data_IF_110893483921
#
_entry.id   IF_110893483921
#
_cell.length_a   1.000
_cell.length_b   1.000
_cell.length_c   1.000
_cell.angle_alpha   90.00
_cell.angle_beta   90.00
_cell.angle_gamma   90.00
#
_symmetry.space_group_name_H-M   'P 1'
#
loop_
_entity.id
_entity.type
_entity.pdbx_description
1 polymer ?
#
# COMPACT_ATOMS: atom_id res chain seq x y z
N UNK A 1 3.47 -32.65 8.35
CA UNK A 1 3.04 -34.29 7.28
C UNK A 1 3.00 -33.62 5.98
N UNK A 2 3.32 -34.87 4.97
CA UNK A 2 3.14 -34.90 3.76
C UNK A 2 2.25 -35.96 3.43
N UNK A 3 0.85 -35.74 3.16
CA UNK A 3 0.27 -36.59 2.24
C UNK A 3 0.73 -36.89 1.11
N UNK A 4 1.48 -38.78 0.60
CA UNK A 4 1.38 -38.80 -0.95
C UNK A 4 0.67 -40.05 -1.24
N UNK A 5 -0.99 -39.33 -2.02
CA UNK A 5 -1.21 -40.41 -3.15
C UNK A 5 -0.43 -40.63 -4.14
N UNK A 6 -0.73 -42.21 -4.11
CA UNK A 6 -0.32 -43.25 -5.30
C UNK A 6 -1.42 -43.92 -6.03
N UNK A 7 -1.56 -43.62 -7.57
CA UNK A 7 -2.41 -44.05 -8.16
C UNK A 7 -1.57 -45.50 -8.92
N UNK A 8 -2.32 -47.01 -8.78
CA UNK A 8 -1.97 -47.84 -9.56
C UNK A 8 -2.66 -48.33 -10.52
N UNK A 9 -2.61 -47.55 -11.53
CA UNK A 9 -3.82 -48.09 -12.80
C UNK A 9 -3.72 -49.38 -13.51
N UNK A 10 -2.15 -50.01 -13.90
CA UNK A 10 -1.91 -51.28 -14.09
C UNK A 10 -2.29 -52.16 -13.21
N UNK A 11 -2.44 -53.81 -13.60
CA UNK A 11 -2.48 -54.88 -12.95
C UNK A 11 -1.64 -55.43 -12.29
N UNK A 12 -0.19 -55.05 -13.14
CA UNK A 12 0.86 -55.21 -13.13
C UNK A 12 1.50 -54.63 -11.77
N UNK A 13 1.15 -53.35 -11.32
CA UNK A 13 1.53 -53.06 -10.13
C UNK A 13 0.97 -53.41 -8.81
N UNK A 14 1.80 -54.30 -8.29
CA UNK A 14 1.37 -55.06 -7.11
C UNK A 14 2.37 -54.31 -5.65
N UNK A 15 3.13 -54.20 -5.39
CA UNK A 15 3.93 -53.70 -4.66
C UNK A 15 4.47 -52.72 -5.26
N UNK A 16 4.15 -51.31 -4.53
CA UNK A 16 5.47 -49.81 -4.60
C UNK A 16 5.65 -49.23 -3.72
N UNK A 17 7.24 -49.19 -3.77
CA UNK A 17 7.86 -48.26 -2.38
C UNK A 17 7.79 -46.80 -3.11
N UNK A 18 7.34 -46.50 -2.01
CA UNK A 18 7.60 -44.89 -2.24
C UNK A 18 8.89 -43.99 -1.14
N UNK A 19 9.14 -43.02 -2.13
CA UNK A 19 10.68 -42.88 -0.87
C UNK A 19 10.38 -40.88 -0.98
N UNK A 20 10.24 -40.11 0.57
CA UNK A 20 10.66 -38.93 0.09
C UNK A 20 11.96 -38.67 0.70
N UNK A 21 12.35 -37.49 -0.07
CA UNK A 21 13.82 -36.77 -0.17
C UNK A 21 13.36 -35.19 0.03
N UNK A 22 14.02 -34.56 0.96
CA UNK A 22 14.18 -32.92 1.19
C UNK A 22 15.39 -32.16 0.95
N UNK A 23 15.29 -31.29 0.38
CA UNK A 23 16.38 -30.74 0.56
C UNK A 23 16.15 -28.68 0.18
N UNK A 24 17.25 -27.85 0.86
CA UNK A 24 16.64 -26.27 0.96
C UNK A 24 15.71 -25.97 2.30
N UNK A 25 15.76 -24.57 2.38
CA UNK A 25 14.79 -24.64 3.59
C UNK A 25 15.43 -25.00 4.82
N UNK A 26 16.27 -25.86 5.33
CA UNK A 26 16.23 -26.40 6.08
C UNK A 26 15.38 -27.27 7.07
N UNK A 27 14.69 -27.89 5.78
CA UNK A 27 13.53 -28.96 5.80
C UNK A 27 14.56 -30.29 6.18
N UNK A 28 14.04 -31.07 6.75
CA UNK A 28 14.59 -32.67 7.63
C UNK A 28 13.24 -33.59 6.83
N UNK A 29 13.43 -34.85 6.92
CA UNK A 29 12.47 -36.01 6.75
C UNK A 29 13.07 -36.51 7.73
N UNK A 30 11.64 -36.82 8.42
CA UNK A 30 11.73 -37.63 9.59
C UNK A 30 11.57 -39.02 9.72
N UNK A 31 12.47 -40.07 9.76
CA UNK A 31 11.65 -41.66 9.94
C UNK A 31 10.66 -41.63 9.92
N UNK A 32 10.10 -42.94 9.06
CA UNK A 32 10.68 -43.67 7.89
C UNK A 32 10.40 -42.95 6.85
N UNK A 33 11.95 -42.62 6.00
CA UNK A 33 11.75 -41.64 4.16
C UNK A 33 11.32 -42.42 3.64
N UNK A 34 10.89 -44.27 3.49
CA UNK A 34 10.58 -45.14 2.68
C UNK A 34 9.65 -45.80 3.37
N UNK A 35 8.57 -46.40 2.61
CA UNK A 35 7.38 -46.58 2.81
C UNK A 35 6.96 -47.91 1.83
N UNK A 36 6.06 -49.13 2.40
CA UNK A 36 5.84 -49.67 0.88
C UNK A 36 4.48 -50.07 1.18
N UNK A 37 3.45 -49.79 -0.03
CA UNK A 37 1.89 -50.16 -0.51
C UNK A 37 1.71 -51.29 -1.00
N UNK A 38 0.51 -51.99 -1.01
CA UNK A 38 0.23 -52.88 -1.84
C UNK A 38 -1.40 -52.81 -2.45
N UNK A 39 -1.16 -53.11 -3.72
CA UNK A 39 -2.40 -53.01 -4.83
C UNK A 39 -2.89 -54.47 -4.62
N UNK A 40 -3.84 -54.44 -4.30
CA UNK A 40 -4.77 -56.23 -4.77
C UNK A 40 -5.23 -55.92 -6.15
N UNK A 41 -5.81 -54.88 -6.36
CA UNK A 41 -6.59 -54.04 -7.64
C UNK A 41 -6.07 -53.08 -7.74
N UNK A 42 -6.24 -51.85 -9.64
CA UNK A 42 -6.19 -50.89 -9.69
C UNK A 42 -6.75 -50.01 -8.62
N UNK A 43 -6.35 -48.99 -8.28
CA UNK A 43 -7.02 -47.96 -7.69
C UNK A 43 -5.84 -46.90 -7.25
N UNK A 44 -5.77 -46.41 -5.86
CA UNK A 44 -4.57 -45.44 -5.18
C UNK A 44 -5.21 -45.65 -3.82
N UNK A 45 -4.10 -45.45 -3.30
CA UNK A 45 -3.48 -45.34 -1.65
C UNK A 45 -2.74 -44.53 -0.96
N UNK A 46 -3.03 -44.06 0.15
CA UNK A 46 -2.09 -42.88 0.55
C UNK A 46 -0.99 -43.54 1.59
N UNK A 47 -0.28 -42.51 1.67
CA UNK A 47 1.22 -43.07 2.58
C UNK A 47 1.43 -41.78 3.28
N UNK A 48 1.60 -41.84 4.16
CA UNK A 48 1.73 -40.54 4.80
C UNK A 48 3.52 -40.29 5.28
N UNK A 49 4.57 -39.14 4.79
CA UNK A 49 5.82 -38.71 5.59
C UNK A 49 5.74 -37.96 6.58
N UNK A 50 6.83 -37.63 7.56
CA UNK A 50 6.69 -36.85 8.21
C UNK A 50 8.29 -35.85 7.87
N UNK A 51 7.89 -34.49 8.03
CA UNK A 51 9.09 -33.41 7.50
C UNK A 51 9.08 -32.59 9.03
N UNK A 52 10.10 -32.14 9.47
CA UNK A 52 10.17 -30.77 9.85
C UNK A 52 11.05 -29.95 9.38
N UNK A 53 10.52 -28.47 9.86
CA UNK A 53 11.27 -27.70 9.13
C UNK A 53 12.33 -26.74 10.33
N UNK A 54 13.18 -26.37 9.96
CA UNK A 54 14.75 -25.83 10.83
C UNK A 54 14.52 -24.17 10.62
N UNK A 55 15.76 -23.58 11.06
CA UNK A 55 16.02 -22.67 11.78
C UNK A 55 16.18 -21.61 10.67
N UNK A 56 16.36 -22.31 9.22
CA UNK A 56 16.72 -21.45 7.84
C UNK A 56 15.37 -21.36 6.76
N UNK A 57 15.43 -20.19 6.65
CA UNK A 57 14.05 -20.12 5.53
C UNK A 57 14.82 -20.00 4.00
N UNK A 58 13.55 -19.80 3.31
CA UNK A 58 13.56 -19.81 1.80
C UNK A 58 13.31 -21.20 1.08
N UNK A 59 13.60 -21.69 -0.01
CA UNK A 59 13.16 -22.60 -1.11
C UNK A 59 13.61 -24.02 -0.32
N UNK A 60 12.07 -24.71 0.04
CA UNK A 60 12.40 -26.10 0.64
C UNK A 60 11.96 -27.01 -0.61
N UNK A 61 12.80 -27.96 -1.50
CA UNK A 61 12.49 -28.49 -2.02
C UNK A 61 12.18 -30.38 -2.22
N UNK A 62 11.21 -30.92 -2.32
CA UNK A 62 10.56 -32.32 -1.58
C UNK A 62 10.71 -32.93 -3.11
N UNK A 63 11.11 -34.17 -2.81
CA UNK A 63 11.26 -35.22 -4.16
C UNK A 63 10.87 -36.30 -3.49
N UNK A 64 9.36 -36.98 -4.53
CA UNK A 64 8.92 -38.18 -4.04
C UNK A 64 9.06 -38.96 -5.15
N UNK A 65 9.69 -40.38 -4.88
CA UNK A 65 9.85 -41.48 -6.10
C UNK A 65 8.60 -42.81 -5.60
N UNK A 66 8.03 -43.25 -6.27
CA UNK A 66 7.47 -44.22 -5.96
C UNK A 66 7.44 -45.11 -7.39
N UNK A 67 8.41 -46.38 -6.99
CA UNK A 67 8.74 -47.29 -7.57
C UNK A 67 7.84 -48.94 -7.80
N UNK A 68 7.12 -49.30 -8.75
CA UNK A 68 6.67 -50.66 -8.51
C UNK A 68 6.48 -51.10 -9.83
N UNK A 69 7.25 -52.66 -9.72
CA UNK A 69 7.72 -53.91 -10.77
C UNK A 69 8.71 -52.96 -11.53
N UNK A 70 8.60 -52.36 -13.07
CA UNK A 70 9.20 -51.44 -14.14
C UNK A 70 9.07 -50.67 -14.03
N UNK A 71 7.80 -49.92 -13.34
CA UNK A 71 7.56 -48.75 -13.30
C UNK A 71 7.83 -48.02 -12.27
N UNK A 72 8.08 -46.31 -12.16
CA UNK A 72 8.86 -45.21 -11.46
C UNK A 72 8.09 -44.50 -12.15
N UNK A 73 7.95 -43.66 -10.61
CA UNK A 73 7.17 -42.23 -11.22
C UNK A 73 7.94 -41.28 -9.83
N UNK A 74 7.98 -39.94 -10.70
CA UNK A 74 9.07 -39.02 -9.46
C UNK A 74 7.72 -37.76 -9.53
N UNK A 75 7.91 -37.20 -8.20
CA UNK A 75 7.23 -35.91 -8.42
C UNK A 75 8.74 -34.79 -7.64
N UNK A 76 8.25 -33.78 -7.97
CA UNK A 76 9.00 -32.53 -7.40
C UNK A 76 8.01 -31.38 -6.78
N UNK A 77 8.27 -31.33 -5.54
CA UNK A 77 7.01 -30.37 -4.80
C UNK A 77 8.44 -29.29 -4.03
N UNK A 78 8.26 -27.73 -4.85
CA UNK A 78 8.67 -26.37 -3.98
C UNK A 78 8.04 -25.58 -3.06
N UNK A 79 8.35 -25.69 -2.11
CA UNK A 79 7.63 -25.16 -1.52
C UNK A 79 8.29 -23.45 -0.40
N UNK A 80 7.63 -23.03 0.62
CA UNK A 80 8.56 -21.91 0.48
C UNK A 80 8.57 -21.96 2.45
N UNK A 81 9.61 -21.81 2.71
CA UNK A 81 10.04 -21.66 4.59
C UNK A 81 9.83 -20.29 4.86
N UNK A 82 8.85 -19.99 5.58
CA UNK A 82 9.04 -18.57 6.03
C UNK A 82 8.77 -18.82 7.81
N UNK A 83 10.26 -17.41 8.25
CA UNK A 83 9.51 -17.37 9.73
C UNK A 83 8.23 -17.06 10.04
N UNK A 84 7.53 -17.46 11.00
CA UNK A 84 5.93 -17.34 11.19
C UNK A 84 5.92 -15.96 12.11
N UNK A 85 7.00 -15.40 12.50
CA UNK A 85 7.07 -13.88 13.44
C UNK A 85 7.01 -12.82 12.27
N UNK A 86 6.20 -11.73 12.55
CA UNK A 86 6.67 -10.70 11.32
C UNK A 86 7.92 -10.14 11.73
N UNK A 87 8.54 -9.48 10.74
CA UNK A 87 9.74 -8.49 11.15
C UNK A 87 9.37 -7.35 11.53
N UNK A 88 10.67 -7.04 12.67
CA UNK A 88 10.54 -6.21 13.66
C UNK A 88 11.25 -4.91 13.31
N UNK A 89 11.42 -3.60 13.10
CA UNK A 89 11.98 -2.70 13.54
C UNK A 89 12.29 -1.90 14.65
N UNK A 90 13.70 -1.73 15.09
CA UNK A 90 13.82 -1.13 16.00
C UNK A 90 14.66 0.61 15.41
N UNK A 91 14.25 1.76 16.20
CA UNK A 91 14.27 2.78 15.06
C UNK A 91 15.45 4.19 17.11
N UNK A 92 16.42 4.56 15.97
CA UNK A 92 16.95 5.96 16.80
C UNK A 92 16.75 6.72 15.74
N UNK A 93 16.39 8.26 16.26
CA UNK A 93 16.71 9.33 15.63
C UNK A 93 17.32 10.53 16.09
N UNK A 94 17.91 11.33 15.56
CA UNK A 94 18.13 12.53 16.47
C UNK A 94 18.82 13.76 15.23
N UNK A 95 18.62 15.26 16.03
CA UNK A 95 18.23 16.36 14.92
C UNK A 95 19.67 16.61 15.24
N UNK A 96 20.88 16.56 14.67
CA UNK A 96 22.18 17.39 14.71
C UNK A 96 22.30 18.54 13.87
N UNK A 97 22.93 19.78 14.78
CA UNK A 97 23.51 21.06 14.32
C UNK A 97 24.63 20.89 13.64
N UNK A 98 24.75 22.13 12.98
CA UNK A 98 25.76 22.11 12.45
C UNK A 98 26.98 21.95 13.24
N UNK A 99 27.97 21.40 13.05
CA UNK A 99 29.48 21.28 13.69
C UNK A 99 29.21 19.97 15.12
N UNK A 100 28.07 19.67 15.10
CA UNK A 100 27.99 18.47 16.25
C UNK A 100 28.16 17.30 16.13
N UNK A 101 28.73 15.92 16.91
CA UNK A 101 28.72 14.35 16.65
C UNK A 101 27.72 14.01 17.40
N UNK A 102 27.30 13.09 17.15
CA UNK A 102 25.92 12.33 17.75
C UNK A 102 25.99 11.29 17.77
N UNK A 103 26.21 10.20 18.87
CA UNK A 103 26.14 8.80 19.01
C UNK A 103 24.87 7.96 18.79
N UNK A 104 24.27 7.61 17.82
CA UNK A 104 22.74 6.54 17.53
C UNK A 104 23.21 4.94 18.52
N UNK A 105 22.62 4.90 19.42
CA UNK A 105 22.72 3.47 19.97
C UNK A 105 21.92 2.62 19.00
N UNK A 106 21.99 1.50 19.12
CA UNK A 106 21.39 0.25 18.31
C UNK A 106 21.23 -1.29 18.74
N UNK A 107 20.24 -1.04 18.70
CA UNK A 107 20.40 -3.21 19.49
C UNK A 107 19.26 -4.29 19.11
N UNK A 108 20.19 -5.48 18.19
CA UNK A 108 19.49 -6.54 17.37
C UNK A 108 18.33 -7.54 18.46
N UNK A 109 18.57 -7.36 19.85
CA UNK A 109 17.17 -7.56 20.46
C UNK A 109 17.16 -9.14 20.80
N UNK A 110 17.97 -9.91 20.68
CA UNK A 110 17.89 -11.38 19.97
C UNK A 110 17.82 -11.79 18.71
N UNK A 111 17.59 -10.94 17.67
CA UNK A 111 17.56 -11.30 16.43
C UNK A 111 19.00 -11.86 15.67
N UNK A 112 18.97 -12.85 14.94
CA UNK A 112 20.25 -13.50 14.38
C UNK A 112 20.78 -12.00 13.23
N UNK A 113 21.94 -11.61 13.63
CA UNK A 113 22.61 -10.75 12.81
C UNK A 113 22.92 -11.07 11.02
N UNK A 114 22.78 -12.07 10.95
CA UNK A 114 22.78 -12.58 9.36
C UNK A 114 21.50 -12.90 8.69
N UNK A 115 20.23 -12.23 9.35
CA UNK A 115 19.21 -12.19 8.92
C UNK A 115 18.34 -10.80 9.33
N UNK A 116 19.34 -9.81 9.87
CA UNK A 116 18.70 -8.44 10.56
C UNK A 116 19.86 -7.37 8.85
N UNK A 117 19.33 -6.58 9.11
CA UNK A 117 19.29 -5.18 8.19
C UNK A 117 19.56 -3.89 9.20
N UNK A 118 20.50 -3.19 8.86
CA UNK A 118 20.51 -1.66 9.64
C UNK A 118 20.70 -0.71 8.19
N UNK A 119 20.18 0.17 8.50
CA UNK A 119 20.00 1.73 7.90
C UNK A 119 19.80 2.74 8.35
N UNK A 120 21.10 3.73 7.64
CA UNK A 120 21.45 5.07 8.44
C UNK A 120 20.33 5.80 7.17
N UNK A 121 20.21 6.54 7.87
CA UNK A 121 19.51 7.57 7.05
C UNK A 121 20.16 9.03 7.64
N UNK A 122 20.54 10.25 6.52
CA UNK A 122 21.22 11.16 6.87
C UNK A 122 20.24 12.52 5.62
N UNK A 123 19.27 13.11 6.31
CA UNK A 123 18.32 13.81 5.79
C UNK A 123 18.72 15.62 6.40
N UNK A 124 18.23 16.50 5.27
CA UNK A 124 18.42 18.25 5.18
C UNK A 124 16.94 18.41 5.93
N UNK A 125 15.71 17.47 6.08
CA UNK A 125 14.65 18.14 6.73
C UNK A 125 14.05 17.00 7.35
N UNK A 126 13.40 17.14 8.83
CA UNK A 126 12.46 16.04 8.99
C UNK A 126 12.85 14.87 8.49
N UNK A 127 13.04 13.80 9.05
CA UNK A 127 13.39 12.48 7.92
C UNK A 127 12.06 11.86 8.54
N UNK A 128 11.44 11.26 7.53
CA UNK A 128 10.28 10.34 7.24
C UNK A 128 9.85 9.17 7.50
N UNK A 129 11.38 8.41 7.38
CA UNK A 129 11.41 6.84 7.65
C UNK A 129 11.51 6.31 6.04
N UNK A 130 11.59 6.80 4.97
CA UNK A 130 11.47 7.14 3.72
C UNK A 130 11.73 5.64 3.02
N UNK A 131 13.28 4.97 3.41
CA UNK A 131 13.69 3.69 2.97
C UNK A 131 12.63 2.54 3.61
N UNK A 132 12.13 2.92 4.86
CA UNK A 132 11.38 2.02 5.52
C UNK A 132 9.71 1.45 4.90
N UNK A 133 9.12 2.82 4.81
CA UNK A 133 7.79 3.18 3.87
C UNK A 133 7.55 2.83 2.70
N UNK A 134 9.09 2.88 1.63
CA UNK A 134 9.21 2.36 0.76
C UNK A 134 9.51 0.54 0.15
N UNK A 135 10.07 0.16 1.38
CA UNK A 135 10.09 -1.23 1.38
C UNK A 135 8.91 -1.90 2.17
N UNK A 136 8.04 -0.95 2.81
CA UNK A 136 6.56 -2.04 3.13
C UNK A 136 6.09 -1.65 2.04
N UNK A 137 5.46 -0.42 1.12
CA UNK A 137 4.64 -0.45 -0.10
C UNK A 137 5.31 -1.45 -1.28
N UNK A 138 6.44 -1.93 -1.42
CA UNK A 138 7.03 -2.62 -2.13
C UNK A 138 6.85 -4.06 -2.31
N UNK A 139 6.77 -4.10 -0.69
CA UNK A 139 6.23 -6.21 -0.57
C UNK A 139 5.16 -6.13 -0.28
N UNK A 140 4.01 -4.96 -0.12
CA UNK A 140 2.62 -5.15 0.49
C UNK A 140 2.36 -6.33 -0.74
N UNK A 141 1.44 -7.25 -0.16
CA UNK A 141 0.51 -8.31 -1.17
C UNK A 141 -0.58 -8.08 -1.68
N UNK A 142 -1.42 -6.95 -1.27
CA UNK A 142 -2.73 -6.91 -1.09
C UNK A 142 -2.96 -5.65 -2.61
N UNK A 143 -4.25 -6.10 -3.38
CA UNK A 143 -4.38 -5.49 -4.33
C UNK A 143 -6.00 -4.32 -4.61
N UNK A 144 -6.36 -4.25 -3.32
CA UNK A 144 -7.65 -3.68 -3.69
C UNK A 144 -6.89 -1.63 -4.34
N UNK A 145 -8.53 -0.89 -4.60
CA UNK A 145 -7.75 0.02 -5.58
C UNK A 145 -6.68 1.07 -4.87
N UNK A 146 -7.39 1.41 -3.48
CA UNK A 146 -6.47 2.25 -2.26
C UNK A 146 -4.89 1.69 -1.93
N UNK A 147 -4.84 0.59 -1.80
CA UNK A 147 -3.71 -0.22 -1.64
C UNK A 147 -2.74 -0.20 -3.05
N UNK A 148 -3.49 -0.58 -4.21
CA UNK A 148 -2.57 -0.40 -5.43
C UNK A 148 -2.28 1.02 -5.90
N UNK A 149 -2.90 2.20 -5.29
CA UNK A 149 -2.92 3.57 -5.45
C UNK A 149 -1.57 4.08 -4.62
N UNK A 150 -1.81 3.77 -3.67
CA UNK A 150 -0.78 4.05 -2.34
C UNK A 150 0.56 3.29 -2.50
N UNK A 151 0.98 2.06 -3.13
CA UNK A 151 2.25 1.80 -3.51
C UNK A 151 2.71 2.35 -4.48
N UNK A 152 1.92 3.22 -5.73
CA UNK A 152 2.53 3.52 -7.22
C UNK A 152 2.77 4.81 -6.65
N UNK A 153 2.13 5.29 -6.11
CA UNK A 153 1.86 6.71 -5.87
C UNK A 153 3.20 7.35 -5.20
N UNK A 154 4.25 6.94 -4.12
CA UNK A 154 5.48 7.68 -3.85
C UNK A 154 6.17 7.37 -4.62
N UNK A 155 6.09 6.46 -5.34
CA UNK A 155 6.82 6.08 -6.78
C UNK A 155 7.51 7.31 -7.43
N UNK A 156 6.14 7.93 -7.52
CA UNK A 156 6.65 9.27 -8.37
C UNK A 156 7.59 9.81 -7.91
N UNK A 157 8.06 9.99 -6.90
CA UNK A 157 8.66 11.17 -6.09
C UNK A 157 9.96 10.00 -5.43
N UNK A 158 9.82 9.50 -5.54
CA UNK A 158 11.65 8.70 -4.88
C UNK A 158 13.07 9.55 -5.21
N UNK A 159 13.41 9.99 -6.70
CA UNK A 159 13.99 10.58 -7.39
C UNK A 159 14.36 11.92 -6.49
N UNK A 160 13.09 12.46 -5.74
CA UNK A 160 13.33 13.64 -4.87
C UNK A 160 13.89 13.35 -3.71
N UNK A 161 13.99 12.27 -3.48
CA UNK A 161 14.56 12.40 -2.08
C UNK A 161 16.16 11.22 -1.58
N UNK A 162 16.06 10.09 -2.96
CA UNK A 162 17.23 10.11 -2.79
C UNK A 162 17.90 9.85 -4.33
N UNK A 163 19.43 9.77 -4.56
CA UNK A 163 19.65 9.40 -5.88
C UNK A 163 19.31 7.58 -5.97
N UNK A 164 18.82 7.33 -7.31
CA UNK A 164 17.90 6.31 -8.18
C UNK A 164 18.91 5.98 -9.18
N UNK A 165 19.33 4.72 -9.33
CA UNK A 165 20.50 4.14 -10.21
C UNK A 165 19.39 3.82 -11.31
N UNK A 166 19.88 3.31 -12.89
CA UNK A 166 19.57 2.92 -13.53
C UNK A 166 18.41 1.47 -13.62
N UNK A 167 18.43 0.32 -12.75
CA UNK A 167 18.22 -0.47 -12.44
C UNK A 167 17.19 -0.14 -11.37
N UNK A 168 17.09 0.64 -10.28
CA UNK A 168 16.18 1.00 -9.65
C UNK A 168 14.73 1.95 -10.46
N UNK A 169 15.36 2.71 -11.19
CA UNK A 169 14.56 3.70 -12.27
C UNK A 169 13.48 2.81 -13.21
N UNK A 170 14.45 1.80 -13.88
CA UNK A 170 13.41 1.03 -14.45
C UNK A 170 12.34 0.09 -13.53
N UNK A 171 12.76 -0.07 -12.45
CA UNK A 171 11.79 -1.14 -11.75
C UNK A 171 11.27 -0.33 -11.48
N UNK A 172 10.70 1.15 -11.07
CA UNK A 172 10.02 2.43 -10.60
C UNK A 172 9.39 2.57 -11.74
N UNK A 173 9.55 2.59 -12.72
CA UNK A 173 8.81 2.97 -14.01
C UNK A 173 7.98 1.39 -14.65
N UNK A 174 8.29 0.35 -14.40
CA UNK A 174 7.44 -0.50 -15.07
C UNK A 174 6.40 -0.84 -14.08
N UNK A 175 6.69 -0.27 -12.53
CA UNK A 175 5.47 -0.55 -11.40
C UNK A 175 4.74 0.74 -11.04
N UNK A 176 4.97 1.93 -11.72
CA UNK A 176 4.54 2.35 -12.23
C UNK A 176 3.24 2.30 -13.82
N UNK A 177 3.85 2.08 -14.02
CA UNK A 177 3.23 1.73 -15.54
C UNK A 177 1.95 0.39 -15.57
N UNK A 178 2.69 -0.10 -14.66
CA UNK A 178 1.41 -1.32 -14.35
C UNK A 178 0.32 -0.95 -13.34
N UNK A 179 0.61 -0.01 -12.60
CA UNK A 179 -0.51 0.22 -11.54
C UNK A 179 -1.73 1.53 -12.31
N UNK A 180 -1.03 2.18 -13.33
CA UNK A 180 -1.51 2.84 -14.38
C UNK A 180 -2.48 1.72 -15.14
N UNK A 181 -2.26 0.83 -15.30
CA UNK A 181 -2.50 -0.46 -16.82
C UNK A 181 -3.94 -1.02 -15.59
N UNK A 182 -3.40 -1.39 -14.51
CA UNK A 182 -4.41 -2.02 -13.37
C UNK A 182 -5.75 -0.88 -12.98
N UNK A 183 -5.64 0.16 -12.55
CA UNK A 183 -6.47 1.13 -12.73
C UNK A 183 -7.37 1.49 -13.89
N UNK A 184 -6.87 1.35 -14.47
CA UNK A 184 -7.82 1.26 -15.51
C UNK A 184 -8.76 0.39 -16.38
N UNK A 185 -8.42 -1.57 -15.89
CA UNK A 185 -9.50 -1.87 -15.71
C UNK A 185 -10.31 -2.41 -14.58
N UNK A 186 -10.21 -1.48 -13.80
CA UNK A 186 -10.87 -1.26 -12.52
C UNK A 186 -11.75 0.40 -12.75
N UNK A 187 -11.61 0.95 -13.46
CA UNK A 187 -12.54 2.16 -13.74
C UNK A 187 -14.06 1.70 -14.96
N UNK A 188 -14.85 2.03 -13.95
CA UNK A 188 -16.18 1.55 -15.03
C UNK A 188 -16.47 2.28 -15.55
N UNK A 189 -18.01 2.05 -16.48
CA UNK A 189 -18.70 3.14 -17.60
C UNK A 189 -18.53 4.22 -16.69
N UNK A 190 -19.32 4.70 -15.71
CA UNK A 190 -19.54 5.95 -15.85
C UNK A 190 -18.17 6.77 -14.97
N UNK A 191 -17.49 6.41 -15.37
CA UNK A 191 -15.92 6.94 -15.10
C UNK A 191 -15.52 6.80 -13.62
N UNK A 192 -16.20 6.58 -12.64
CA UNK A 192 -15.74 6.23 -11.54
C UNK A 192 -14.43 4.91 -11.32
N UNK A 193 -13.81 4.55 -10.30
CA UNK A 193 -13.29 3.42 -9.66
C UNK A 193 -13.85 3.08 -8.93
N UNK A 194 -13.55 1.39 -8.79
CA UNK A 194 -14.18 0.48 -8.07
C UNK A 194 -13.06 -0.09 -6.80
N UNK A 195 -13.62 -0.34 -5.61
CA UNK A 195 -12.86 -0.35 -4.85
C UNK A 195 -12.30 -1.86 -4.73
N UNK A 196 -12.72 -2.72 -5.09
CA UNK A 196 -12.54 -4.38 -5.65
C UNK A 196 -12.46 -4.52 -6.89
N UNK A 197 -11.35 -5.49 -7.52
CA UNK A 197 -12.51 -5.62 -9.01
C UNK A 197 -13.46 -6.42 -9.12
N UNK A 198 -14.55 -6.34 -10.08
CA UNK A 198 -15.37 -6.91 -9.85
C UNK A 198 -16.90 -6.31 -9.42
N UNK A 199 -16.18 -5.16 -8.37
CA UNK A 199 -17.87 -4.38 -8.01
C UNK A 199 -18.23 -3.69 -8.94
N UNK A 200 -19.55 -3.01 -9.04
CA UNK A 200 -20.28 -2.54 -9.99
C UNK A 200 -20.53 -1.04 -9.46
N UNK A 201 -20.01 -0.77 -8.23
CA UNK A 201 -19.95 0.03 -8.02
C UNK A 201 -19.13 1.40 -7.81
N UNK A 202 -18.59 2.10 -8.09
CA UNK A 202 -17.46 3.27 -8.06
C UNK A 202 -17.66 3.45 -6.84
N UNK A 203 -16.84 3.72 -5.84
CA UNK A 203 -16.08 4.19 -4.79
C UNK A 203 -15.63 6.05 -4.78
N UNK A 204 -16.40 6.64 -3.58
CA UNK A 204 -16.11 7.95 -4.13
C UNK A 204 -14.95 8.80 -3.95
N UNK A 205 -14.16 7.95 -2.62
CA UNK A 205 -12.96 8.69 -2.04
C UNK A 205 -11.86 7.92 -3.23
N UNK A 206 -11.80 6.59 -3.18
CA UNK A 206 -10.97 5.90 -3.93
C UNK A 206 -10.73 6.54 -5.62
N UNK A 207 -12.31 6.92 -6.20
CA UNK A 207 -12.27 7.77 -7.64
C UNK A 207 -11.32 8.83 -7.16
N UNK A 208 -11.29 9.71 -6.43
CA UNK A 208 -10.73 10.98 -6.24
C UNK A 208 -9.37 10.57 -6.25
N UNK A 209 -8.95 9.41 -5.16
CA UNK A 209 -7.10 8.75 -4.92
C UNK A 209 -6.50 8.40 -5.96
N UNK A 210 -7.29 7.45 -6.97
CA UNK A 210 -6.85 7.09 -7.76
C UNK A 210 -6.58 7.99 -9.39
N UNK A 211 -7.54 8.93 -9.27
CA UNK A 211 -7.92 10.35 -10.12
C UNK A 211 -6.45 11.26 -9.93
N UNK A 212 -6.18 11.62 -8.57
CA UNK A 212 -4.66 12.21 -8.06
C UNK A 212 -3.83 11.84 -8.79
N UNK A 213 -3.70 9.97 -8.60
CA UNK A 213 -2.28 9.47 -9.22
C UNK A 213 -2.32 9.48 -10.25
N UNK A 214 -3.19 9.54 -11.17
CA UNK A 214 -3.08 9.23 -12.59
C UNK A 214 -3.02 10.56 -13.12
N UNK A 215 -3.39 12.28 -12.50
CA UNK A 215 -3.15 12.85 -13.09
C UNK A 215 -1.24 13.55 -12.85
N UNK A 216 -1.17 13.38 -11.42
CA UNK A 216 0.43 13.05 -10.63
C UNK A 216 1.54 12.50 -11.50
N UNK A 217 0.96 11.83 -12.00
CA UNK A 217 1.59 10.35 -13.44
C UNK A 217 2.22 11.06 -14.59
N UNK A 218 1.13 11.53 -15.03
CA UNK A 218 1.09 12.33 -16.17
C UNK A 218 1.69 13.62 -15.94
N UNK A 219 1.85 14.16 -15.45
CA UNK A 219 2.96 15.34 -14.52
C UNK A 219 4.04 15.47 -14.75
N UNK A 220 4.38 14.09 -14.10
CA UNK A 220 5.95 13.05 -14.32
C UNK A 220 6.01 12.65 -16.09
N UNK A 221 5.55 12.60 -16.55
CA UNK A 221 5.95 11.96 -18.05
C UNK A 221 5.23 10.72 -18.11
N UNK A 222 4.71 10.31 -17.63
CA UNK A 222 4.16 8.87 -17.72
C UNK A 222 2.69 9.08 -19.14
N UNK A 223 2.77 7.92 -19.90
CA UNK A 223 1.40 7.79 -20.57
C UNK A 223 0.50 7.34 -19.81
N UNK A 224 -0.65 8.81 -19.71
CA UNK A 224 -1.70 8.37 -19.10
C UNK A 224 -3.04 8.38 -20.79
N UNK A 225 -3.87 7.77 -20.46
CA UNK A 225 -5.00 7.76 -21.54
C UNK A 225 -6.24 8.64 -21.27
N UNK A 226 -5.79 9.77 -21.89
CA UNK A 226 -6.66 11.35 -21.95
C UNK A 226 -8.28 10.76 -21.77
N UNK A 227 -8.82 9.81 -22.60
CA UNK A 227 -9.91 9.21 -22.33
C UNK A 227 -10.24 8.90 -20.71
N UNK A 228 -9.43 8.06 -20.06
CA UNK A 228 -10.19 7.60 -19.39
C UNK A 228 -9.87 8.93 -17.97
N UNK A 229 -9.18 9.74 -18.23
CA UNK A 229 -9.11 11.15 -17.53
C UNK A 229 -10.31 11.84 -17.84
N UNK A 230 -10.89 12.46 -18.78
CA UNK A 230 -11.63 12.75 -19.18
C UNK A 230 -13.40 12.36 -18.90
N UNK A 231 -13.66 10.64 -18.62
CA UNK A 231 -14.60 10.20 -17.80
C UNK A 231 -14.63 10.41 -16.46
N UNK A 232 -12.84 9.82 -15.71
CA UNK A 232 -12.92 10.60 -14.44
C UNK A 232 -13.27 11.72 -14.33
N UNK A 233 -13.15 13.12 -15.26
CA UNK A 233 -13.54 14.15 -14.45
C UNK A 233 -14.70 14.41 -14.80
N UNK A 234 -15.85 13.86 -15.44
CA UNK A 234 -16.82 13.84 -15.66
C UNK A 234 -17.61 13.09 -14.97
N UNK A 235 -17.34 11.50 -14.26
CA UNK A 235 -17.89 11.35 -13.01
C UNK A 235 -17.46 12.22 -11.72
N UNK A 236 -16.43 12.99 -11.25
CA UNK A 236 -15.91 14.09 -10.40
C UNK A 236 -16.56 15.18 -10.44
N UNK A 237 -17.33 15.64 -11.59
CA UNK A 237 -18.09 17.35 -12.20
C UNK A 237 -19.34 16.82 -11.82
N UNK A 238 -20.10 15.47 -11.84
CA UNK A 238 -21.06 15.62 -11.60
C UNK A 238 -21.53 15.00 -9.88
N UNK A 239 -20.61 14.24 -9.39
CA UNK A 239 -20.43 13.89 -7.85
C UNK A 239 -20.17 15.32 -7.38
N UNK A 240 -19.64 16.11 -7.59
CA UNK A 240 -19.33 17.67 -6.93
C UNK A 240 -20.49 18.23 -7.25
N UNK A 241 -21.32 18.40 -8.04
CA UNK A 241 -22.37 19.35 -8.30
C UNK A 241 -23.70 18.53 -7.74
N UNK A 242 -24.05 17.12 -7.71
CA UNK A 242 -25.13 16.66 -6.77
C UNK A 242 -24.96 16.66 -5.34
N UNK A 243 -23.15 16.45 -4.86
CA UNK A 243 -23.08 16.26 -3.27
C UNK A 243 -23.92 18.02 -2.85
N UNK A 244 -24.85 17.06 -1.92
CA UNK A 244 -25.49 17.90 -0.78
C UNK A 244 -25.04 17.46 0.64
N UNK A 245 -25.43 18.46 1.70
CA UNK A 245 -24.92 17.81 2.56
C UNK A 245 -25.85 16.92 3.61
N UNK A 246 -25.55 16.25 4.33
CA UNK A 246 -26.66 15.29 5.21
C UNK A 246 -26.98 16.07 5.72
N UNK A 247 -28.63 15.74 6.21
CA UNK A 247 -28.95 16.52 7.73
C UNK A 247 -28.88 16.19 8.62
N UNK A 248 -29.00 16.52 9.76
CA UNK A 248 -27.85 16.65 10.80
C UNK A 248 -28.24 15.70 11.79
N UNK A 249 -28.39 14.15 11.21
CA UNK A 249 -28.76 13.16 12.33
C UNK A 249 -27.67 12.13 12.52
N UNK A 250 -27.00 11.93 11.71
CA UNK A 250 -25.28 11.56 12.01
C UNK A 250 -24.28 12.39 11.97
N UNK A 251 -23.95 12.63 13.15
CA UNK A 251 -22.96 13.63 13.29
C UNK A 251 -21.80 12.38 12.76
N UNK A 252 -21.29 11.23 12.42
CA UNK A 252 -19.91 9.99 13.00
C UNK A 252 -20.42 10.19 10.68
N UNK A 253 -20.79 10.31 9.85
CA UNK A 253 -21.11 10.38 8.41
C UNK A 253 -20.80 11.94 7.56
N UNK A 254 -21.12 13.07 8.77
CA UNK A 254 -21.31 14.43 8.53
C UNK A 254 -19.93 14.94 8.21
N UNK A 255 -18.95 15.03 8.83
CA UNK A 255 -17.56 15.69 8.43
C UNK A 255 -16.85 14.77 7.49
N UNK A 256 -17.22 13.31 7.39
CA UNK A 256 -16.64 12.60 6.11
C UNK A 256 -16.60 12.85 5.02
N UNK A 257 -17.67 13.29 4.66
CA UNK A 257 -19.06 13.68 3.31
C UNK A 257 -17.99 14.55 2.87
N UNK A 258 -17.84 16.11 3.70
CA UNK A 258 -17.31 17.63 3.23
C UNK A 258 -15.80 17.12 3.17
N UNK A 259 -15.19 16.53 3.62
CA UNK A 259 -13.98 15.88 3.34
C UNK A 259 -13.91 15.13 2.08
N UNK A 260 -14.43 14.56 1.50
CA UNK A 260 -14.91 13.73 0.50
C UNK A 260 -14.81 14.80 -0.49
N UNK A 261 -16.01 15.41 -0.51
CA UNK A 261 -16.38 16.60 -1.13
C UNK A 261 -14.81 17.97 -1.30
N UNK A 262 -14.54 18.37 -0.25
CA UNK A 262 -13.45 18.75 -0.17
C UNK A 262 -12.17 18.12 -0.99
N UNK A 263 -12.08 16.83 -1.17
CA UNK A 263 -10.60 16.43 -1.82
C UNK A 263 -10.99 16.26 -3.18
N UNK A 264 -12.33 16.03 -3.51
CA UNK A 264 -12.97 15.44 -4.84
C UNK A 264 -12.73 17.30 -5.74
N UNK A 265 -13.13 18.18 -4.77
CA UNK A 265 -12.57 19.66 -5.20
C UNK A 265 -11.46 20.08 -5.90
N UNK A 266 -10.71 19.33 -4.68
CA UNK A 266 -8.92 19.94 -4.48
C UNK A 266 -8.40 19.01 -5.92
N UNK A 267 -8.71 17.45 -6.02
CA UNK A 267 -8.36 16.73 -7.17
C UNK A 267 -8.78 17.15 -8.60
N UNK A 268 -10.08 18.06 -8.63
CA UNK A 268 -10.29 18.45 -9.71
C UNK A 268 -9.73 19.94 -9.70
N UNK A 269 -9.19 20.69 -8.86
CA UNK A 269 -8.58 21.80 -9.53
C UNK A 269 -7.34 21.58 -9.84
N UNK A 270 -6.66 20.17 -9.31
CA UNK A 270 -4.87 19.03 -9.72
C UNK A 270 -4.90 19.17 -11.03
N UNK A 271 -6.63 18.59 -11.72
CA UNK A 271 -6.54 18.51 -12.71
C UNK A 271 -6.58 19.60 -14.03
N UNK A 272 -6.78 20.68 -13.78
CA UNK A 272 -6.45 22.07 -13.78
C UNK A 272 -8.26 22.28 -14.55
N UNK A 273 -9.32 21.32 -13.95
CA UNK A 273 -10.79 21.86 -14.60
C UNK A 273 -11.50 21.78 -12.98
N UNK A 274 -11.22 23.27 -12.54
CA UNK A 274 -11.69 23.33 -11.18
C UNK A 274 -13.39 23.70 -11.36
N UNK A 275 -14.11 22.97 -10.33
CA UNK A 275 -15.34 23.56 -10.13
C UNK A 275 -15.83 24.17 -9.42
N UNK A 276 -15.57 25.65 -9.89
CA UNK A 276 -15.43 27.06 -9.45
C UNK A 276 -17.47 27.13 -8.30
N UNK A 277 -18.18 26.56 -9.05
CA UNK A 277 -19.66 26.76 -8.49
C UNK A 277 -19.92 25.63 -7.48
N UNK A 278 -19.18 24.55 -7.17
CA UNK A 278 -19.27 23.77 -6.29
C UNK A 278 -18.00 24.23 -5.35
N UNK A 279 -17.66 24.55 -5.30
CA UNK A 279 -16.52 25.41 -4.66
C UNK A 279 -16.86 26.74 -3.44
N UNK A 280 -17.54 27.27 -4.16
CA UNK A 280 -18.40 28.64 -3.95
C UNK A 280 -19.24 27.98 -2.82
N UNK A 281 -20.00 27.08 -3.32
CA UNK A 281 -21.29 26.59 -2.50
C UNK A 281 -20.68 25.80 -1.09
N UNK A 282 -19.93 25.11 -1.35
CA UNK A 282 -19.01 24.47 -0.04
C UNK A 282 -18.69 25.38 0.73
N UNK A 283 -17.98 26.41 0.21
CA UNK A 283 -17.59 27.66 1.19
C UNK A 283 -18.44 28.21 2.29
N UNK A 284 -19.74 28.30 1.49
CA UNK A 284 -20.68 29.08 2.25
C UNK A 284 -21.37 27.92 3.12
N UNK A 285 -20.91 27.22 3.77
CA UNK A 285 -21.60 26.07 4.70
C UNK A 285 -21.01 27.17 5.80
N UNK A 286 -21.60 26.68 6.86
CA UNK A 286 -21.11 27.60 8.17
C UNK A 286 -20.56 26.43 9.15
N UNK A 287 -20.87 25.32 9.02
CA UNK A 287 -20.07 24.50 9.75
C UNK A 287 -19.25 23.30 9.21
N UNK A 288 -18.08 23.76 8.31
CA UNK A 288 -17.14 22.74 7.67
C UNK A 288 -16.25 22.19 9.12
N UNK A 289 -16.34 20.91 9.06
CA UNK A 289 -14.96 20.16 9.58
C UNK A 289 -13.73 21.16 9.30
N UNK A 290 -12.97 21.07 10.35
CA UNK A 290 -11.35 21.57 9.95
C UNK A 290 -10.35 20.82 8.73
N UNK A 291 -10.37 19.78 8.66
CA UNK A 291 -10.29 19.08 7.21
C UNK A 291 -10.65 19.57 6.30
N UNK A 292 -12.22 20.03 5.81
CA UNK A 292 -12.68 20.24 5.21
C UNK A 292 -12.69 21.58 4.76
N UNK A 293 -12.39 22.27 5.21
CA UNK A 293 -11.71 23.88 5.30
C UNK A 293 -10.35 23.52 4.68
N UNK A 294 -9.64 23.23 5.24
CA UNK A 294 -8.15 23.22 4.62
C UNK A 294 -8.60 22.47 3.30
N UNK A 295 -8.60 21.30 3.15
CA UNK A 295 -8.35 20.49 1.69
C UNK A 295 -9.22 21.61 0.93
N UNK A 296 -10.62 22.35 0.90
CA UNK A 296 -10.89 23.42 0.36
C UNK A 296 -10.12 24.35 -0.08
N UNK A 297 -9.37 25.08 1.04
CA UNK A 297 -9.06 25.90 0.97
C UNK A 297 -7.14 25.45 -0.13
N UNK A 298 -6.70 24.50 -0.24
CA UNK A 298 -5.81 23.73 -1.31
C UNK A 298 -6.48 24.04 -2.21
N UNK A 299 -7.93 23.72 -2.15
CA UNK A 299 -8.23 23.53 -3.90
C UNK A 299 -8.29 24.54 -4.49
N UNK A 300 -8.58 26.21 -3.31
CA UNK A 300 -8.82 27.67 -4.03
C UNK A 300 -6.77 27.97 -4.54
N UNK A 301 -5.99 27.15 -3.52
CA UNK A 301 -4.42 27.81 -3.74
C UNK A 301 -3.93 26.84 -4.97
N UNK A 302 -4.40 26.28 -5.50
CA UNK A 302 -4.24 25.42 -6.60
C UNK A 302 -4.96 26.46 -7.94
N UNK A 303 -5.93 26.93 -7.88
CA UNK A 303 -6.42 28.23 -9.14
C UNK A 303 -5.87 29.35 -8.44
N UNK A 304 -5.22 29.58 -7.90
CA UNK A 304 -4.85 31.14 -7.78
C UNK A 304 -5.64 31.89 -7.07
N UNK A 305 -6.47 31.29 -6.40
CA UNK A 305 -8.09 32.38 -5.68
C UNK A 305 -7.04 32.09 -4.24
N UNK A 306 -6.16 32.90 -3.50
CA UNK A 306 -5.32 33.03 -2.45
C UNK A 306 -6.54 33.54 -1.00
N UNK A 307 -7.50 34.41 -1.96
CA UNK A 307 -8.32 35.15 -0.79
C UNK A 307 -9.25 34.20 0.03
N UNK A 308 -9.93 33.54 -1.27
CA UNK A 308 -11.12 32.46 -0.28
C UNK A 308 -10.29 31.51 0.10
N UNK A 309 -9.23 31.41 -0.19
CA UNK A 309 -8.40 30.27 0.67
C UNK A 309 -7.88 30.82 2.08
N UNK A 310 -7.47 31.90 2.49
CA UNK A 310 -7.18 32.47 3.29
C UNK A 310 -8.50 32.49 4.72
N UNK A 311 -9.60 33.36 3.54
CA UNK A 311 -10.87 33.52 4.63
C UNK A 311 -11.40 31.91 5.15
N UNK A 312 -11.22 30.82 4.69
CA UNK A 312 -11.85 29.25 5.28
C UNK A 312 -10.87 28.86 6.05
N UNK A 313 -9.68 28.84 6.17
CA UNK A 313 -8.80 28.62 7.43
C UNK A 313 -8.17 30.00 8.15
N UNK A 314 -9.01 31.06 8.23
CA UNK A 314 -8.74 32.08 9.35
C UNK A 314 -8.80 31.98 10.53
N UNK A 315 -7.62 31.94 11.46
CA UNK A 315 -7.82 31.02 12.74
C UNK A 315 -7.83 29.64 12.56
N UNK A 316 -7.95 29.31 11.81
CA UNK A 316 -8.10 27.56 11.65
C UNK A 316 -6.85 26.91 12.59
N UNK A 317 -6.99 25.59 13.25
CA UNK A 317 -5.77 25.06 13.55
C UNK A 317 -5.19 24.15 12.61
N UNK A 318 -4.22 24.10 13.00
CA UNK A 318 -3.39 22.70 11.84
C UNK A 318 -3.49 21.56 12.37
N UNK A 319 -3.95 20.77 14.02
CA UNK A 319 -3.91 19.81 14.74
C UNK A 319 -5.51 19.31 14.50
N UNK A 320 -5.17 17.71 14.00
CA UNK A 320 -6.36 17.27 14.18
C UNK A 320 -6.55 16.22 15.03
N UNK A 321 -7.80 16.68 15.83
CA UNK A 321 -8.22 15.53 17.00
C UNK A 321 -7.97 14.27 16.67
N UNK A 322 -7.13 13.12 17.60
CA UNK A 322 -7.46 11.62 17.23
C UNK A 322 -8.85 11.24 16.85
N UNK A 323 -8.90 10.69 15.57
CA UNK A 323 -10.40 9.66 15.37
C UNK A 323 -10.41 8.47 14.91
N UNK A 324 -11.74 7.33 14.92
CA UNK A 324 -11.27 6.08 14.83
C UNK A 324 -10.80 6.20 12.62
N UNK A 325 -9.86 4.90 12.50
CA UNK A 325 -8.68 4.88 11.46
C UNK A 325 -10.34 3.77 10.65
N UNK A 326 -11.53 3.67 11.48
CA UNK A 326 -12.67 3.19 10.50
C UNK A 326 -13.38 3.79 10.05
N UNK A 327 -12.97 4.27 8.94
CA UNK A 327 -13.93 5.08 8.52
C UNK A 327 -13.55 5.39 6.99
N UNK A 328 -14.84 5.91 5.90
CA UNK A 328 -15.22 5.57 4.46
C UNK A 328 -14.41 6.34 3.49
N UNK A 329 -13.46 7.08 4.63
CA UNK A 329 -12.07 8.17 3.39
C UNK A 329 -10.76 7.56 3.58
N UNK A 330 -10.87 6.19 4.40
CA UNK A 330 -9.37 6.08 4.31
C UNK A 330 -8.54 6.67 5.38
N UNK A 331 -8.92 7.32 6.48
CA UNK A 331 -8.35 8.33 6.98
C UNK A 331 -7.55 8.33 8.42
N UNK A 332 -6.60 8.94 8.72
CA UNK A 332 -6.31 9.46 10.03
C UNK A 332 -5.63 11.24 10.54
N UNK A 333 -5.89 10.68 11.66
CA UNK A 333 -5.22 12.79 11.62
C UNK A 333 -4.11 12.53 11.07
N UNK A 334 -3.18 11.87 11.26
CA UNK A 334 -1.59 11.72 10.57
C UNK A 334 -1.81 12.42 9.47
N UNK A 335 -2.53 11.34 8.69
CA UNK A 335 -2.76 11.43 7.61
C UNK A 335 -3.49 12.95 6.84
N UNK A 336 -4.19 13.82 7.72
CA UNK A 336 -5.13 14.83 7.41
C UNK A 336 -4.23 16.05 7.70
N UNK A 337 -3.47 16.05 9.09
CA UNK A 337 -1.90 16.73 8.80
C UNK A 337 -1.16 16.77 7.94
N UNK A 338 -0.77 15.92 7.41
CA UNK A 338 0.24 15.89 6.03
C UNK A 338 -0.43 16.60 4.62
N UNK A 339 -1.70 16.43 4.63
CA UNK A 339 -2.52 17.19 3.66
C UNK A 339 -2.94 18.64 4.04
N UNK A 340 -2.55 18.91 5.04
CA UNK A 340 -2.74 20.55 6.07
C UNK A 340 -1.24 20.89 5.38
N UNK A 341 -0.42 20.21 5.60
CA UNK A 341 0.68 20.75 5.45
C UNK A 341 1.05 21.05 3.75
N UNK A 342 0.69 20.00 3.12
CA UNK A 342 0.86 20.62 1.71
C UNK A 342 0.04 21.71 1.39
N UNK A 343 -1.30 22.41 2.20
CA UNK A 343 -2.50 23.12 2.16
C UNK A 343 -1.40 24.42 2.45
N UNK A 344 -0.72 24.17 3.54
CA UNK A 344 0.39 25.44 3.64
C UNK A 344 1.01 25.86 2.84
N UNK A 345 1.66 24.79 2.20
CA UNK A 345 3.05 25.13 1.32
C UNK A 345 1.60 25.94 0.04
N UNK A 346 0.75 24.90 -0.60
CA UNK A 346 0.36 25.59 -1.60
C UNK A 346 0.09 27.23 -1.64
N UNK A 347 -0.46 27.80 -0.38
CA UNK A 347 -0.61 29.22 0.24
C UNK A 347 0.69 29.44 0.94
N UNK A 348 1.49 29.46 0.47
CA UNK A 348 3.25 29.70 0.24
C UNK A 348 3.01 30.40 2.28
N UNK A 349 3.17 29.58 3.39
CA UNK A 349 3.02 29.70 4.36
C UNK A 349 4.52 28.76 5.15
N UNK A 350 5.42 29.31 4.60
CA UNK A 350 6.18 28.09 4.77
C UNK A 350 7.09 27.74 6.19
N UNK A 351 6.65 28.97 7.36
CA UNK A 351 6.97 29.13 8.58
C UNK A 351 6.35 27.80 9.40
N UNK A 352 4.92 27.72 8.81
CA UNK A 352 3.91 27.17 9.82
C UNK A 352 4.11 25.83 8.97
N UNK A 353 4.29 25.54 7.71
CA UNK A 353 4.39 24.23 7.23
C UNK A 353 5.74 23.31 7.99
N UNK A 354 6.77 24.42 8.06
CA UNK A 354 7.74 23.69 8.67
C UNK A 354 7.67 23.27 10.24
N UNK A 355 7.05 23.75 10.81
CA UNK A 355 6.20 23.70 12.02
C UNK A 355 5.53 22.41 11.92
N UNK A 356 4.63 21.97 11.29
CA UNK A 356 3.61 20.93 10.85
C UNK A 356 4.89 19.77 10.34
N UNK A 357 5.63 20.24 9.88
CA UNK A 357 6.13 19.20 9.25
C UNK A 357 7.10 18.33 10.03
N UNK A 358 7.46 18.94 11.52
CA UNK A 358 8.41 18.38 12.35
C UNK A 358 7.48 17.13 13.29
N UNK A 359 6.10 17.49 13.29
CA UNK A 359 5.24 17.06 13.78
C UNK A 359 5.08 15.39 13.39
N UNK A 360 4.77 15.85 11.73
CA UNK A 360 3.85 14.73 10.74
C UNK A 360 5.51 13.97 10.58
N UNK A 361 6.49 14.31 10.38
CA UNK A 361 7.82 13.65 10.75
C UNK A 361 8.03 12.88 11.95
N UNK A 362 7.69 12.97 13.13
CA UNK A 362 7.61 12.67 14.39
C UNK A 362 7.12 11.88 14.27
N UNK A 363 5.22 11.83 13.98
CA UNK A 363 4.68 10.97 14.21
C UNK A 363 4.61 9.25 12.71
N UNK A 364 5.09 9.90 11.74
CA UNK A 364 5.42 8.97 10.61
C UNK A 364 6.36 8.38 11.35
N UNK A 365 7.63 8.81 12.08
CA UNK A 365 8.54 7.80 12.26
C UNK A 365 8.50 7.15 13.77
N UNK A 366 7.36 7.70 14.77
CA UNK A 366 7.08 6.17 15.62
C UNK A 366 5.66 5.31 15.50
N UNK A 367 5.28 5.51 13.81
CA UNK A 367 4.17 4.78 13.70
C UNK A 367 4.63 3.32 13.62
N UNK A 368 3.90 2.09 14.28
CA UNK A 368 4.15 1.08 14.57
C UNK A 368 3.10 0.18 13.85
N UNK A 369 2.34 0.88 13.15
CA UNK A 369 1.54 -0.11 12.32
C UNK A 369 1.16 1.61 10.99
N UNK A 370 1.40 1.24 9.66
CA UNK A 370 1.00 1.18 8.20
C UNK A 370 -0.21 1.25 7.72
N UNK A 371 -1.05 1.97 7.85
CA UNK A 371 -2.09 1.87 6.87
C UNK A 371 -1.31 2.23 5.06
N UNK A 372 -1.73 1.43 4.71
CA UNK A 372 -1.39 2.20 2.87
C UNK A 372 -2.23 3.55 2.98
#
# INVERSE_FOLDING_TARGET
TVPVNVFAMEKEVKNVSVSIQASGGGVQVIDPNKQSITFSQPGDQLVYFKIKTGNKTGKATIHITASGGSQQAKETIEIEVRNPNPAVTFRNSQWVEKGESVTLPYALNGASPASSRMLLEVSRIPSVDISRRFDYLYNYQHHCTEQLTSKALPLLFVSQFKTVDEEEAQKIKTNVQEAIRQLYARQIPNGGFVYWPGNASADEWITSYAGMFLILAQEKGYAVNSNVLNKWKRFQRAAAQNWRMPDQDDSWGHWQTEVQQAYRLYTLALAGAPEQGAMNRMKEQTNLSLQAKWRLAAAYALTGKMKPAEELVFKAETTIAPYSSQNYIYGSYDRDEAMILETLLLMNRDQAALQLAKKVSKNLAEENWFST
#
